data_IF_099817439441
#
_entry.id   IF_099817439441
#
_cell.length_a   1.000
_cell.length_b   1.000
_cell.length_c   1.000
_cell.angle_alpha   90.00
_cell.angle_beta   90.00
_cell.angle_gamma   90.00
#
_symmetry.space_group_name_H-M   'P 1'
#
loop_
_entity.id
_entity.type
_entity.pdbx_description
1 polymer ?
#
# COMPACT_ATOMS: atom_id res chain seq x y z
N UNK A 1 3.18 21.78 17.96
CA UNK A 1 3.47 20.79 17.28
C UNK A 1 1.95 20.47 16.66
N UNK A 2 2.39 19.79 14.98
CA UNK A 2 1.10 19.10 14.67
C UNK A 2 0.02 18.00 15.43
N UNK A 3 -0.95 17.82 15.56
CA UNK A 3 -1.46 16.41 16.25
C UNK A 3 -2.48 16.40 14.78
N UNK A 4 -2.22 15.12 14.25
CA UNK A 4 -3.80 14.05 13.72
C UNK A 4 -4.68 13.81 14.59
N UNK A 5 -5.63 14.04 14.96
CA UNK A 5 -6.58 13.96 15.75
C UNK A 5 -7.90 13.00 14.63
N UNK A 6 -8.23 13.15 13.73
CA UNK A 6 -9.07 12.71 12.90
C UNK A 6 -8.84 11.70 11.85
N UNK A 7 -9.35 10.72 11.44
CA UNK A 7 -9.83 9.81 10.32
C UNK A 7 -10.67 10.31 9.44
N UNK A 8 -10.64 9.40 8.69
CA UNK A 8 -11.18 9.68 7.16
C UNK A 8 -12.64 8.71 7.35
N UNK A 9 -13.44 8.99 7.33
CA UNK A 9 -14.54 7.89 7.75
C UNK A 9 -16.09 8.80 6.56
N UNK A 10 -16.38 7.84 5.90
CA UNK A 10 -17.71 8.39 5.11
C UNK A 10 -17.65 9.49 4.32
N UNK A 11 -16.14 9.66 4.14
CA UNK A 11 -16.66 11.11 2.39
C UNK A 11 -15.69 12.13 3.64
N UNK A 12 -15.48 12.18 4.92
CA UNK A 12 -14.86 13.09 5.97
C UNK A 12 -14.08 12.93 7.08
N UNK A 13 -13.19 14.51 7.40
CA UNK A 13 -12.87 14.21 8.27
C UNK A 13 -13.47 14.03 9.86
N UNK A 14 -12.98 13.45 10.17
CA UNK A 14 -14.25 12.86 11.36
C UNK A 14 -12.89 12.63 12.86
N UNK A 15 -13.34 12.82 14.24
CA UNK A 15 -12.59 13.08 15.15
C UNK A 15 -12.88 11.31 15.77
N UNK A 16 -11.37 10.79 16.04
CA UNK A 16 -10.86 9.27 16.21
C UNK A 16 -12.02 9.11 18.05
N UNK A 17 -12.34 7.97 18.39
CA UNK A 17 -12.84 7.47 19.17
C UNK A 17 -11.70 7.13 20.53
N UNK A 18 -10.72 6.33 19.04
CA UNK A 18 -9.34 6.54 20.26
C UNK A 18 -8.82 6.92 20.66
N UNK A 19 -7.86 6.89 21.79
CA UNK A 19 -7.44 8.22 22.60
C UNK A 19 -5.93 8.28 22.64
N UNK A 20 -5.22 7.30 22.19
CA UNK A 20 -3.58 6.90 22.37
C UNK A 20 -3.10 7.63 21.43
N UNK A 21 -2.37 8.58 22.16
CA UNK A 21 -1.48 9.38 21.19
C UNK A 21 0.05 9.10 21.09
N UNK A 22 0.69 9.16 19.48
CA UNK A 22 1.94 8.58 19.09
C UNK A 22 2.80 9.49 18.84
N UNK A 23 4.00 10.06 19.06
CA UNK A 23 4.93 10.32 18.78
C UNK A 23 5.40 10.35 16.92
N UNK A 24 5.43 11.13 15.95
CA UNK A 24 5.84 10.61 14.70
C UNK A 24 7.14 11.42 14.77
N UNK A 25 8.31 10.57 14.67
CA UNK A 25 9.90 10.48 14.90
C UNK A 25 9.98 10.83 13.17
N UNK A 26 10.98 11.98 13.27
CA UNK A 26 12.22 11.99 12.04
C UNK A 26 13.31 11.10 12.20
N UNK A 27 12.91 10.26 11.30
CA UNK A 27 14.52 8.59 11.83
C UNK A 27 15.94 9.46 11.40
N UNK A 28 16.42 10.57 10.81
CA UNK A 28 17.47 10.87 10.57
C UNK A 28 17.82 11.90 11.56
N UNK A 29 17.42 12.65 12.60
CA UNK A 29 17.27 13.54 13.49
C UNK A 29 16.71 13.33 14.90
N UNK A 30 16.01 12.19 14.28
CA UNK A 30 15.14 12.01 15.81
C UNK A 30 14.28 12.89 17.00
N UNK A 31 13.86 14.13 15.71
CA UNK A 31 13.28 14.68 16.38
C UNK A 31 11.67 14.57 15.82
N UNK A 32 10.60 15.13 17.32
CA UNK A 32 9.14 14.50 17.16
C UNK A 32 8.67 16.00 16.11
N UNK A 33 8.31 15.23 15.05
CA UNK A 33 7.47 16.10 13.68
C UNK A 33 5.90 15.89 13.67
N UNK A 34 5.61 15.41 14.63
CA UNK A 34 4.09 15.64 14.45
C UNK A 34 3.45 14.35 15.85
N UNK A 35 2.19 14.32 16.35
CA UNK A 35 1.57 13.40 16.87
C UNK A 35 0.63 12.98 16.27
N UNK A 36 0.34 11.58 16.14
CA UNK A 36 -1.18 11.00 15.96
C UNK A 36 -2.36 10.89 17.30
N UNK A 37 -3.44 10.75 17.09
CA UNK A 37 -4.54 10.18 17.94
C UNK A 37 -4.38 8.97 16.96
N UNK A 38 -4.20 7.57 17.77
CA UNK A 38 -4.68 6.20 16.87
C UNK A 38 -6.28 5.80 17.10
N UNK A 39 -6.23 5.26 16.46
CA UNK A 39 -7.86 5.19 16.17
C UNK A 39 -8.05 3.38 16.50
N UNK A 40 -8.93 3.08 17.67
CA UNK A 40 -9.41 1.96 18.39
C UNK A 40 -10.58 0.82 17.42
N UNK A 41 -10.99 -0.17 17.70
CA UNK A 41 -11.88 -0.75 17.33
C UNK A 41 -12.98 -0.23 16.79
N UNK A 42 -13.62 0.25 17.85
CA UNK A 42 -15.13 1.65 17.70
C UNK A 42 -14.69 2.63 16.27
N UNK A 43 -13.68 2.92 15.76
CA UNK A 43 -13.09 3.79 14.77
C UNK A 43 -13.53 2.80 13.57
N UNK A 44 -12.57 1.61 13.87
CA UNK A 44 -12.16 0.39 12.96
C UNK A 44 -13.94 0.04 12.61
N UNK A 45 -14.91 -0.59 13.29
CA UNK A 45 -16.41 -0.64 13.10
C UNK A 45 -17.60 0.75 12.18
N UNK A 46 -16.61 1.79 12.72
CA UNK A 46 -17.32 2.98 12.10
C UNK A 46 -17.40 2.89 10.55
N UNK A 47 -15.62 2.81 10.24
CA UNK A 47 -15.62 2.87 9.10
C UNK A 47 -15.70 1.43 7.84
N UNK A 48 -16.05 0.03 8.94
CA UNK A 48 -16.19 -1.16 8.01
C UNK A 48 -17.66 -0.83 7.98
N UNK A 49 -18.91 -0.13 8.85
CA UNK A 49 -20.17 0.09 8.45
C UNK A 49 -20.52 1.07 7.32
N UNK A 50 -19.43 2.18 7.15
CA UNK A 50 -19.76 2.83 6.33
C UNK A 50 -19.56 2.24 4.88
N UNK A 51 -18.48 1.65 4.80
CA UNK A 51 -18.01 1.03 3.58
C UNK A 51 -18.78 0.00 3.17
N UNK A 52 -19.38 -0.94 4.01
CA UNK A 52 -20.69 -1.94 4.08
C UNK A 52 -22.03 -1.16 3.13
N UNK A 53 -22.42 -0.21 3.69
CA UNK A 53 -23.81 0.80 3.45
C UNK A 53 -23.07 1.46 1.67
N UNK A 54 -21.72 1.77 1.55
CA UNK A 54 -21.44 2.52 -0.07
C UNK A 54 -20.76 1.02 -0.79
N UNK A 55 -21.22 0.14 -0.36
CA UNK A 55 -20.86 -1.12 -1.39
C UNK A 55 -22.37 -1.66 -1.99
N UNK A 56 -23.51 -1.46 -1.61
CA UNK A 56 -24.65 -1.30 -1.74
C UNK A 56 -24.68 -1.08 -2.92
N UNK A 57 -24.48 0.03 -3.04
CA UNK A 57 -24.55 0.83 -4.85
C UNK A 57 -22.95 0.69 -5.32
N UNK A 58 -21.96 0.96 -4.88
CA UNK A 58 -20.91 0.96 -5.79
C UNK A 58 -20.44 -0.30 -6.77
N UNK A 59 -20.37 -1.69 -5.61
CA UNK A 59 -20.52 -3.11 -6.12
C UNK A 59 -21.65 -3.13 -7.64
N UNK A 60 -22.60 -2.31 -7.36
CA UNK A 60 -23.12 -2.49 -9.08
C UNK A 60 -22.33 -1.34 -10.11
N UNK A 61 -21.74 -0.74 -9.49
CA UNK A 61 -20.86 0.56 -10.57
C UNK A 61 -20.68 -0.29 -12.06
N UNK A 62 -20.48 0.50 -13.11
CA UNK A 62 -20.27 0.22 -14.75
C UNK A 62 -18.93 0.42 -14.40
N UNK A 63 -17.89 -0.30 -15.62
CA UNK A 63 -16.38 -0.23 -15.75
C UNK A 63 -16.01 0.98 -15.95
N UNK A 64 -16.63 2.17 -16.77
CA UNK A 64 -17.08 3.58 -16.82
C UNK A 64 -16.92 4.62 -15.57
N UNK A 65 -17.87 4.28 -15.10
CA UNK A 65 -17.86 4.88 -13.75
C UNK A 65 -16.64 4.61 -12.65
N UNK A 66 -16.10 3.54 -12.68
CA UNK A 66 -14.84 3.06 -11.95
C UNK A 66 -13.50 3.35 -12.19
N UNK A 67 -13.44 3.95 -13.90
CA UNK A 67 -12.58 4.17 -14.68
C UNK A 67 -12.64 5.88 -14.42
N UNK A 68 -13.60 6.29 -14.45
CA UNK A 68 -13.78 7.95 -13.99
C UNK A 68 -13.45 8.26 -12.79
N UNK A 69 -13.55 7.40 -11.77
CA UNK A 69 -13.12 7.52 -10.49
C UNK A 69 -11.35 7.25 -10.42
N UNK A 70 -10.97 6.37 -11.03
CA UNK A 70 -9.54 6.16 -11.31
C UNK A 70 -8.83 7.32 -11.58
N UNK A 71 -9.02 8.00 -12.47
CA UNK A 71 -8.59 8.68 -13.31
C UNK A 71 -9.02 10.18 -12.35
N UNK A 72 -9.57 10.62 -12.01
CA UNK A 72 -9.84 11.85 -10.74
C UNK A 72 -8.35 11.58 -9.94
N UNK A 73 -8.47 10.00 -9.49
CA UNK A 73 -7.48 9.93 -8.62
C UNK A 73 -5.84 10.30 -8.65
N UNK A 74 -5.58 9.90 -9.63
CA UNK A 74 -4.61 9.89 -10.58
C UNK A 74 -4.31 10.96 -10.64
N UNK A 75 -5.39 12.56 -11.37
CA UNK A 75 -5.34 13.94 -11.36
C UNK A 75 -4.77 14.31 -10.23
N UNK A 76 -5.24 14.18 -9.24
CA UNK A 76 -5.20 14.37 -7.70
C UNK A 76 -4.27 14.71 -7.17
N UNK A 77 -3.54 12.83 -6.80
CA UNK A 77 -2.29 12.86 -6.45
C UNK A 77 -0.97 13.01 -7.76
N UNK A 78 -1.18 12.78 -8.88
CA UNK A 78 -0.10 13.77 -9.66
C UNK A 78 0.02 14.98 -9.63
N UNK A 79 -0.73 15.96 -9.23
CA UNK A 79 -0.57 17.49 -9.30
C UNK A 79 -0.21 17.94 -7.63
N UNK A 80 0.42 16.73 -6.93
CA UNK A 80 0.55 17.14 -5.39
C UNK A 80 1.89 16.09 -5.43
N UNK A 81 2.65 15.94 -6.36
CA UNK A 81 3.43 14.85 -6.75
C UNK A 81 4.75 15.55 -5.62
N UNK A 82 4.89 16.95 -5.68
CA UNK A 82 5.88 17.55 -4.78
C UNK A 82 5.86 17.42 -3.39
N UNK A 83 4.71 17.71 -2.87
CA UNK A 83 4.27 17.80 -1.45
C UNK A 83 4.02 16.84 -1.20
N UNK A 84 3.53 15.81 -1.17
CA UNK A 84 3.65 14.12 -0.90
C UNK A 84 5.26 13.56 -1.02
N UNK A 85 6.28 14.22 -1.94
CA UNK A 85 7.24 13.84 -1.76
C UNK A 85 8.22 14.14 -0.38
N UNK A 86 7.86 15.74 -0.31
CA UNK A 86 8.37 16.43 0.35
C UNK A 86 7.83 15.68 2.18
N UNK A 87 6.90 15.65 2.15
CA UNK A 87 6.29 14.85 3.64
C UNK A 87 6.91 13.70 3.35
N UNK A 88 7.09 12.75 2.43
CA UNK A 88 7.58 11.68 2.63
C UNK A 88 9.41 11.58 3.26
N UNK A 89 9.72 12.33 2.04
CA UNK A 89 11.36 12.65 2.57
C UNK A 89 11.60 13.03 4.60
N UNK A 90 10.83 13.76 4.82
CA UNK A 90 10.37 14.28 6.21
C UNK A 90 10.02 12.91 7.22
N UNK A 91 8.64 12.37 7.39
CA UNK A 91 8.83 11.63 8.32
C UNK A 91 9.42 10.10 7.67
N UNK A 92 9.68 9.24 6.74
CA UNK A 92 10.34 8.42 6.33
C UNK A 92 11.59 8.41 6.26
N UNK A 93 12.48 9.42 6.14
CA UNK A 93 13.83 10.17 6.10
C UNK A 93 14.37 9.28 4.78
N UNK A 94 13.64 8.52 3.52
CA UNK A 94 14.63 8.38 2.34
C UNK A 94 14.91 9.28 1.36
N UNK A 95 15.91 8.90 0.46
CA UNK A 95 16.42 9.79 -0.39
C UNK A 95 15.50 11.12 -1.12
N UNK A 96 15.51 11.78 -1.50
CA UNK A 96 14.58 12.68 -2.04
C UNK A 96 14.05 11.94 -3.55
N UNK A 97 15.32 11.61 -4.59
CA UNK A 97 14.59 10.72 -5.92
C UNK A 97 14.36 9.74 -5.53
N UNK A 98 13.82 8.96 -4.36
CA UNK A 98 13.19 7.42 -4.15
C UNK A 98 12.36 7.80 -3.55
N UNK A 99 11.60 8.74 -2.69
CA UNK A 99 10.43 9.64 -2.38
C UNK A 99 9.69 9.73 -3.43
N UNK A 100 10.60 10.38 -4.19
CA UNK A 100 9.43 10.85 -5.70
C UNK A 100 9.65 9.32 -6.52
N UNK A 101 10.27 8.91 -6.86
CA UNK A 101 9.84 7.64 -7.55
C UNK A 101 8.40 7.10 -7.35
N UNK A 102 9.21 6.94 -5.73
CA UNK A 102 7.44 6.09 -5.41
C UNK A 102 6.13 6.81 -5.14
N UNK A 103 6.25 7.94 -5.03
CA UNK A 103 5.32 9.06 -4.97
C UNK A 103 4.73 8.86 -6.68
N UNK A 104 5.69 8.75 -7.58
CA UNK A 104 4.84 9.22 -9.18
C UNK A 104 4.61 7.51 -9.71
N UNK A 105 4.83 6.59 -9.01
CA UNK A 105 4.51 5.40 -9.55
C UNK A 105 3.31 5.11 -8.48
N UNK A 106 3.12 5.83 -7.47
CA UNK A 106 1.72 5.23 -6.66
C UNK A 106 0.60 5.97 -7.41
N UNK A 107 1.14 7.58 -7.98
CA UNK A 107 0.11 8.00 -8.62
C UNK A 107 -0.51 7.14 -9.89
N UNK A 108 0.72 6.64 -10.83
CA UNK A 108 0.25 6.14 -11.94
C UNK A 108 -0.18 4.89 -11.77
N UNK A 109 -0.18 4.24 -10.69
CA UNK A 109 -0.73 2.67 -10.48
C UNK A 109 -2.39 2.97 -10.81
N UNK A 110 -2.91 4.38 -10.54
CA UNK A 110 -4.46 4.43 -11.04
C UNK A 110 -4.09 4.41 -12.33
N UNK A 111 -3.90 4.71 -13.35
CA UNK A 111 -3.62 4.65 -14.46
C UNK A 111 -3.05 3.05 -14.92
N UNK A 112 -2.63 2.52 -14.57
CA UNK A 112 -2.29 1.41 -14.89
C UNK A 112 -3.73 0.14 -14.33
N UNK A 113 -4.43 0.46 -13.20
CA UNK A 113 -5.57 -0.14 -12.87
C UNK A 113 -6.93 0.38 -13.71
N UNK A 114 -6.97 1.19 -14.47
CA UNK A 114 -7.92 1.33 -15.28
C UNK A 114 -8.14 1.07 -16.55
N UNK A 115 -6.28 0.91 -17.38
CA UNK A 115 -6.00 -0.14 -18.47
C UNK A 115 -6.64 -1.32 -18.15
N UNK A 116 -6.20 -2.31 -16.69
CA UNK A 116 -6.47 -3.37 -16.50
C UNK A 116 -8.43 -3.77 -16.44
N UNK A 117 -8.98 -2.52 -15.78
CA UNK A 117 -9.86 -2.55 -15.73
C UNK A 117 -11.00 -2.99 -16.89
N UNK A 118 -10.36 -2.04 -18.15
CA UNK A 118 -10.71 -2.31 -19.87
C UNK A 118 -10.43 -3.16 -19.95
N UNK A 119 -9.30 -4.19 -19.88
CA UNK A 119 -8.93 -4.66 -20.45
C UNK A 119 -9.61 -6.17 -20.19
N UNK A 120 -10.28 -6.23 -18.81
CA UNK A 120 -10.46 -7.46 -18.41
C UNK A 120 -12.14 -7.69 -18.74
N UNK A 121 -12.41 -8.91 -19.41
CA UNK A 121 -13.67 -9.46 -19.56
C UNK A 121 -14.44 -9.77 -17.99
N UNK A 122 -14.77 -9.35 -17.71
CA UNK A 122 -16.12 -8.79 -16.77
C UNK A 122 -16.90 -10.46 -16.38
N UNK A 123 -17.72 -10.71 -17.56
CA UNK A 123 -18.30 -11.87 -18.47
C UNK A 123 -17.48 -12.56 -18.98
N UNK A 124 -17.71 -13.82 -19.10
CA UNK A 124 -17.01 -14.63 -19.91
C UNK A 124 -18.45 -16.16 -20.30
N UNK A 125 -18.02 -16.15 -21.69
CA UNK A 125 -19.01 -17.46 -22.37
C UNK A 125 -18.17 -18.90 -22.05
N UNK A 126 -18.86 -19.57 -21.73
CA UNK A 126 -18.33 -20.97 -21.77
C UNK A 126 -19.10 -22.12 -22.06
N UNK A 127 -18.81 -22.12 -23.29
CA UNK A 127 -20.10 -23.55 -23.67
C UNK A 127 -21.49 -23.68 -23.84
N UNK A 128 -21.92 -23.84 -22.57
CA UNK A 128 -23.43 -23.02 -22.38
C UNK A 128 -23.53 -22.46 -20.89
N UNK A 129 -22.42 -22.14 -20.46
CA UNK A 129 -22.59 -21.57 -19.42
C UNK A 129 -21.75 -20.34 -19.48
N UNK A 130 -22.27 -19.38 -19.17
CA UNK A 130 -22.07 -17.84 -18.52
C UNK A 130 -21.11 -17.63 -17.00
N UNK A 131 -20.10 -17.30 -17.01
CA UNK A 131 -19.32 -16.69 -16.12
C UNK A 131 -19.31 -15.42 -15.84
N UNK A 132 -19.44 -15.03 -14.83
CA UNK A 132 -19.44 -13.42 -13.86
C UNK A 132 -18.52 -12.97 -13.23
N UNK A 133 -17.59 -11.96 -13.01
CA UNK A 133 -16.67 -11.60 -11.99
C UNK A 133 -17.58 -10.27 -11.68
N UNK A 134 -17.74 -10.67 -9.91
CA UNK A 134 -18.62 -9.97 -8.85
C UNK A 134 -17.79 -9.25 -8.33
N UNK A 135 -17.65 -8.29 -7.74
CA UNK A 135 -17.09 -7.55 -6.55
C UNK A 135 -17.51 -8.18 -5.18
N UNK A 136 -16.17 -8.73 -4.58
CA UNK A 136 -16.48 -9.11 -3.35
C UNK A 136 -16.48 -9.00 -2.02
N UNK A 137 -17.06 -7.43 -1.95
CA UNK A 137 -17.52 -6.74 -0.78
C UNK A 137 -16.52 -5.90 -0.47
N UNK A 138 -16.76 -5.75 1.51
CA UNK A 138 -15.62 -4.97 1.57
C UNK A 138 -14.10 -5.01 1.66
N UNK A 139 -13.17 -4.65 1.31
CA UNK A 139 -11.91 -4.89 1.20
C UNK A 139 -11.17 -4.33 2.30
N UNK A 140 -10.59 -4.63 3.35
CA UNK A 140 -9.42 -4.41 4.65
C UNK A 140 -7.98 -4.47 3.47
N UNK A 141 -7.54 -3.18 3.84
CA UNK A 141 -6.25 -3.03 2.91
C UNK A 141 -5.14 -2.41 3.74
N UNK A 142 -4.13 -3.32 4.38
CA UNK A 142 -3.62 -2.85 5.64
C UNK A 142 -1.89 -2.89 4.99
N UNK A 143 -1.50 -1.43 5.08
CA UNK A 143 -0.39 -1.17 4.51
C UNK A 143 1.14 -1.20 5.29
N UNK A 144 2.27 -1.02 4.43
CA UNK A 144 3.46 -0.66 5.50
C UNK A 144 4.18 0.60 5.59
N UNK A 145 5.29 0.59 6.28
CA UNK A 145 5.72 1.94 6.22
C UNK A 145 6.76 2.80 4.89
N UNK A 146 7.35 1.50 4.45
CA UNK A 146 8.59 1.89 3.73
C UNK A 146 8.52 2.07 2.32
N UNK A 147 7.04 2.13 2.09
CA UNK A 147 6.40 3.00 0.80
C UNK A 147 5.06 3.55 0.73
N UNK A 148 4.68 4.03 2.15
CA UNK A 148 3.05 3.92 2.47
C UNK A 148 2.62 4.64 1.34
N UNK A 149 2.89 5.45 0.38
CA UNK A 149 2.11 6.06 -0.40
C UNK A 149 1.79 5.10 -1.70
N UNK A 150 2.91 4.43 -2.46
CA UNK A 150 2.78 3.18 -3.37
C UNK A 150 1.90 2.32 -2.65
N UNK A 151 1.59 2.06 -1.54
CA UNK A 151 0.97 1.43 -1.44
C UNK A 151 -0.42 1.25 -0.97
N UNK A 152 -0.75 2.19 -0.28
CA UNK A 152 -1.70 3.36 -0.48
C UNK A 152 -2.97 2.90 -2.12
N UNK A 153 -2.40 3.68 -3.11
CA UNK A 153 -2.24 3.32 -4.47
C UNK A 153 -2.78 2.65 -4.65
N UNK A 154 -2.05 1.59 -4.57
CA UNK A 154 -1.67 0.45 -5.30
C UNK A 154 -3.02 -0.66 -4.93
N UNK A 155 -3.21 -0.50 -3.45
CA UNK A 155 -4.02 -1.56 -3.19
C UNK A 155 -5.63 -0.68 -3.23
N UNK A 156 -5.16 0.75 -2.76
CA UNK A 156 -6.87 1.36 -3.42
C UNK A 156 -6.96 1.05 -4.65
N UNK A 157 -6.54 1.08 -5.81
CA UNK A 157 -7.03 1.64 -6.97
C UNK A 157 -7.14 -0.15 -7.74
N UNK A 158 -6.65 -0.89 -7.32
CA UNK A 158 -7.19 -2.31 -7.54
C UNK A 158 -8.53 -2.90 -7.13
N UNK A 159 -8.40 -2.53 -5.70
CA UNK A 159 -10.27 -2.65 -4.55
C UNK A 159 -11.01 -1.75 -5.98
N UNK A 160 -11.06 -0.53 -5.95
CA UNK A 160 -11.83 0.52 -6.86
C UNK A 160 -12.11 0.06 -8.23
N UNK A 161 -11.36 -0.53 -9.26
CA UNK A 161 -11.19 -1.49 -10.31
C UNK A 161 -12.22 -2.70 -10.38
N UNK A 162 -12.10 -3.48 -8.93
CA UNK A 162 -12.91 -4.73 -8.89
C UNK A 162 -14.24 -4.10 -8.37
N UNK A 163 -14.42 -2.72 -7.87
CA UNK A 163 -15.78 -2.52 -7.93
C UNK A 163 -15.93 -2.85 -6.11
N UNK A 164 -15.04 -3.17 -5.39
CA UNK A 164 -14.94 -2.89 -3.78
C UNK A 164 -15.45 -1.51 -2.92
N UNK A 165 -15.44 -1.88 -2.24
CA UNK A 165 -15.30 -0.22 -0.78
C UNK A 165 -13.92 -0.95 -0.05
N UNK A 166 -13.91 -0.05 0.48
CA UNK A 166 -12.49 -0.44 1.01
C UNK A 166 -12.38 0.38 2.74
N UNK A 167 -11.75 -0.33 3.47
CA UNK A 167 -11.20 0.01 4.94
C UNK A 167 -9.90 -0.19 5.10
N UNK A 168 -8.77 1.44 5.20
CA UNK A 168 -7.04 1.23 4.96
C UNK A 168 -6.61 1.40 6.42
N UNK A 169 -5.93 0.53 6.80
CA UNK A 169 -5.38 0.62 7.66
C UNK A 169 -3.64 0.78 7.31
N UNK A 170 -3.57 2.06 7.44
CA UNK A 170 -2.19 2.65 7.02
C UNK A 170 -0.89 2.33 8.15
N UNK A 171 0.16 1.94 8.05
CA UNK A 171 1.31 1.86 9.46
C UNK A 171 1.14 3.30 10.16
N UNK A 172 0.52 3.13 11.51
CA UNK A 172 0.87 4.35 12.53
C UNK A 172 2.10 5.18 12.38
N UNK A 173 3.11 4.29 11.71
CA UNK A 173 4.42 5.15 11.59
C UNK A 173 4.63 6.28 10.36
N UNK A 174 3.44 6.41 9.46
CA UNK A 174 3.39 6.85 8.29
C UNK A 174 2.06 8.06 8.26
N UNK A 175 1.96 8.33 8.85
CA UNK A 175 0.88 9.51 9.60
C UNK A 175 0.36 10.58 8.99
N UNK A 176 1.75 11.17 8.86
CA UNK A 176 1.90 12.49 7.65
C UNK A 176 1.52 12.32 6.29
N UNK A 177 2.21 10.65 5.83
CA UNK A 177 2.06 11.03 4.34
C UNK A 177 0.97 10.00 4.29
N UNK A 178 0.13 9.67 5.02
CA UNK A 178 -1.01 9.15 4.91
C UNK A 178 -2.18 10.74 4.87
N UNK A 179 -1.74 11.64 5.89
CA UNK A 179 -2.64 12.91 5.96
C UNK A 179 -2.73 13.83 4.69
N UNK A 180 -1.38 13.51 4.41
CA UNK A 180 -1.73 14.64 2.76
C UNK A 180 -1.58 14.00 1.71
N UNK A 181 -1.95 12.47 1.53
CA UNK A 181 -2.88 11.40 0.75
C UNK A 181 -4.08 11.54 0.69
N UNK A 182 -4.42 11.47 2.24
CA UNK A 182 -6.12 11.69 2.38
C UNK A 182 -6.73 13.07 2.14
N UNK A 183 -6.17 14.35 1.82
CA UNK A 183 -6.30 15.72 1.32
C UNK A 183 -6.69 15.36 -0.12
N UNK A 184 -5.53 14.79 -1.25
CA UNK A 184 -5.64 14.49 -2.36
C UNK A 184 -7.22 13.04 -2.59
N UNK A 185 -7.39 12.41 -1.68
CA UNK A 185 -8.67 11.78 -1.99
C UNK A 185 -9.78 12.33 -1.58
N UNK A 186 -9.94 13.28 -0.85
CA UNK A 186 -10.64 14.18 -0.19
C UNK A 186 -10.96 15.38 -1.16
N UNK A 187 -10.40 16.13 -1.65
CA UNK A 187 -10.45 16.37 -3.45
C UNK A 187 -11.23 16.19 -4.42
N UNK A 188 -10.64 14.09 -4.37
CA UNK A 188 -10.91 13.85 -5.70
C UNK A 188 -13.00 13.73 -5.85
N UNK A 189 -13.35 13.83 -4.59
CA UNK A 189 -14.69 14.53 -3.94
C UNK A 189 -15.57 12.70 -4.33
N UNK A 190 -14.97 11.70 -3.65
CA UNK A 190 -15.48 10.10 -3.95
C UNK A 190 -16.55 10.01 -3.59
N UNK A 191 -17.74 9.09 -3.99
CA UNK A 191 -18.75 8.70 -3.07
C UNK A 191 -18.52 8.55 -1.66
N UNK A 192 -19.25 8.95 -0.95
CA UNK A 192 -18.93 8.63 1.01
C UNK A 192 -19.02 6.97 1.04
N UNK A 193 -18.09 6.57 1.84
CA UNK A 193 -17.97 5.30 2.15
C UNK A 193 -17.33 4.42 1.66
N UNK A 194 -16.73 5.13 0.24
CA UNK A 194 -15.80 4.21 -0.68
C UNK A 194 -14.37 3.81 -0.08
N UNK A 195 -13.78 5.02 0.25
CA UNK A 195 -12.67 5.00 0.66
C UNK A 195 -13.04 5.27 2.51
N UNK A 196 -12.60 4.80 3.34
CA UNK A 196 -12.07 5.27 4.57
C UNK A 196 -10.70 4.74 5.59
N UNK A 197 -10.29 5.54 6.29
CA UNK A 197 -8.76 5.15 6.52
C UNK A 197 -8.98 5.75 7.59
N UNK A 198 -8.27 4.70 8.96
CA UNK A 198 -8.08 4.88 10.13
C UNK A 198 -6.82 4.17 10.45
N UNK A 199 -5.80 5.41 11.34
CA UNK A 199 -4.62 5.08 11.55
C UNK A 199 -4.48 4.71 13.16
N UNK A 200 -4.25 3.35 13.45
CA UNK A 200 -4.37 3.27 14.16
C UNK A 200 -2.95 1.73 14.48
N UNK A 201 -3.05 0.73 15.96
CA UNK A 201 -2.35 -0.25 15.95
C UNK A 201 -2.56 -1.35 15.10
N UNK A 202 -1.37 -2.07 14.78
CA UNK A 202 -1.79 -3.54 13.73
C UNK A 202 -2.68 -4.51 14.24
N UNK A 203 -2.17 -4.10 15.50
CA UNK A 203 -3.06 -5.71 16.90
C UNK A 203 -4.41 -4.96 17.10
N UNK A 204 -4.77 -4.18 17.24
CA UNK A 204 -5.91 -3.33 17.47
C UNK A 204 -6.95 -3.25 16.30
N UNK A 205 -6.65 -2.25 15.19
CA UNK A 205 -7.45 -1.83 14.05
C UNK A 205 -6.59 -3.19 12.91
N UNK A 206 -5.99 -3.27 13.05
CA UNK A 206 -5.78 -4.56 11.79
C UNK A 206 -6.65 -5.86 11.87
N UNK A 207 -6.15 -5.81 13.35
CA UNK A 207 -6.89 -7.37 13.95
C UNK A 207 -8.55 -7.45 13.97
N UNK A 208 -9.39 -6.22 14.26
CA UNK A 208 -10.88 -6.21 14.01
C UNK A 208 -11.10 -6.29 12.46
N UNK A 209 -10.08 -5.44 11.67
CA UNK A 209 -10.76 -5.67 9.89
C UNK A 209 -10.31 -7.57 9.70
N UNK A 210 -9.32 -8.13 10.08
CA UNK A 210 -9.64 -9.73 10.03
C UNK A 210 -10.42 -10.47 10.76
N UNK A 211 -11.15 -10.06 11.82
CA UNK A 211 -11.86 -10.84 12.21
C UNK A 211 -13.90 -10.59 12.05
N UNK A 212 -13.93 -8.96 11.73
CA UNK A 212 -15.08 -8.68 11.26
C UNK A 212 -15.40 -9.58 10.04
N UNK A 213 -16.95 -9.66 10.42
CA UNK A 213 -17.38 -10.69 9.27
C UNK A 213 -18.19 -9.90 8.33
N UNK A 214 -18.12 -8.84 7.97
CA UNK A 214 -18.14 -7.58 6.81
C UNK A 214 -17.03 -7.15 6.06
N UNK A 215 -15.91 -7.79 6.33
CA UNK A 215 -14.72 -7.35 6.08
C UNK A 215 -14.46 -8.81 4.98
N UNK A 216 -14.92 -8.62 3.06
CA UNK A 216 -14.76 -10.09 2.60
C UNK A 216 -13.46 -10.60 2.23
N UNK A 217 -12.52 -9.51 2.29
CA UNK A 217 -10.94 -9.95 1.54
C UNK A 217 -10.09 -8.61 2.40
N UNK A 218 -8.77 -9.51 2.71
CA UNK A 218 -8.13 -8.89 3.66
C UNK A 218 -6.87 -8.78 2.51
N UNK A 219 -6.38 -7.18 1.83
CA UNK A 219 -4.96 -7.41 1.10
C UNK A 219 -3.70 -6.72 2.31
N UNK A 220 -2.60 -7.70 2.61
CA UNK A 220 -1.84 -7.34 3.83
C UNK A 220 -0.21 -7.43 3.15
N UNK A 221 0.49 -5.98 3.19
CA UNK A 221 1.72 -6.24 3.18
C UNK A 221 2.61 -5.83 4.77
N UNK A 222 3.76 -6.34 4.73
CA UNK A 222 3.96 -6.18 6.01
C UNK A 222 4.61 -7.67 6.55
N UNK A 223 5.16 -7.87 7.60
CA UNK A 223 6.06 -9.28 8.14
C UNK A 223 5.31 -10.46 7.96
N UNK A 224 6.23 -11.94 7.55
CA UNK A 224 5.74 -12.56 7.96
C UNK A 224 4.86 -13.44 8.91
N UNK A 225 5.23 -13.21 9.91
CA UNK A 225 4.38 -13.34 11.35
C UNK A 225 2.79 -12.89 11.33
N UNK A 226 2.87 -11.62 11.20
CA UNK A 226 1.72 -11.22 11.07
C UNK A 226 0.62 -11.65 9.95
N UNK A 227 1.34 -11.60 8.85
CA UNK A 227 0.52 -12.34 7.17
C UNK A 227 0.30 -13.86 8.30
N UNK A 228 0.90 -14.74 8.87
CA UNK A 228 0.31 -16.01 9.27
C UNK A 228 -0.91 -15.69 10.26
N UNK A 229 -0.62 -14.80 10.97
CA UNK A 229 -1.98 -14.21 12.15
C UNK A 229 -3.04 -14.05 10.66
N UNK A 230 -3.25 -13.32 10.07
CA UNK A 230 -4.52 -12.86 9.45
C UNK A 230 -4.72 -13.95 8.84
N UNK A 231 -4.18 -15.09 8.27
CA UNK A 231 -4.56 -16.18 7.54
C UNK A 231 -5.42 -16.78 8.53
N UNK A 232 -4.67 -17.43 9.69
CA UNK A 232 -5.25 -18.30 10.76
C UNK A 232 -6.62 -17.22 11.17
N UNK A 233 -6.66 -16.34 11.21
CA UNK A 233 -7.80 -15.62 12.05
C UNK A 233 -8.90 -15.32 10.78
N UNK A 234 -8.35 -15.00 9.83
CA UNK A 234 -8.86 -14.64 8.62
C UNK A 234 -9.77 -16.15 8.40
N UNK A 235 -9.63 -17.00 8.82
CA UNK A 235 -10.17 -18.43 8.05
C UNK A 235 -11.55 -18.38 8.65
N UNK A 236 -11.97 -18.12 10.18
CA UNK A 236 -12.88 -18.46 10.64
C UNK A 236 -14.39 -17.62 10.13
N UNK A 237 -13.87 -16.80 9.32
CA UNK A 237 -15.00 -16.46 8.00
C UNK A 237 -14.60 -16.61 6.90
N UNK A 238 -13.99 -17.36 6.40
CA UNK A 238 -13.65 -17.66 5.00
C UNK A 238 -12.75 -16.31 4.46
N UNK A 239 -12.58 -15.53 5.04
CA UNK A 239 -12.02 -14.40 4.12
C UNK A 239 -11.20 -14.68 3.18
N UNK A 240 -11.31 -13.76 1.96
CA UNK A 240 -10.16 -13.91 1.08
C UNK A 240 -8.37 -12.81 1.33
N UNK A 241 -7.74 -13.71 1.13
CA UNK A 241 -6.79 -13.44 1.79
C UNK A 241 -5.35 -12.90 0.78
N UNK A 242 -4.90 -11.97 0.41
CA UNK A 242 -3.85 -11.62 -0.92
C UNK A 242 -2.68 -11.19 0.51
N UNK A 243 -1.42 -11.90 0.52
CA UNK A 243 -0.35 -11.32 1.53
C UNK A 243 1.23 -10.86 0.78
N UNK A 244 1.59 -9.60 0.78
CA UNK A 244 2.86 -9.76 0.27
C UNK A 244 3.70 -9.23 1.27
N UNK A 245 4.65 -10.12 1.49
CA UNK A 245 5.48 -10.48 2.48
C UNK A 245 7.18 -10.09 2.44
N UNK A 246 8.04 -9.71 3.56
CA UNK A 246 8.78 -9.39 3.76
C UNK A 246 10.00 -11.14 3.32
N UNK A 247 11.16 -10.96 2.92
CA UNK A 247 11.78 -12.04 2.02
C UNK A 247 13.36 -11.84 2.25
N UNK A 248 14.54 -12.17 1.36
CA UNK A 248 15.41 -12.39 1.00
C UNK A 248 15.35 -12.73 -0.23
N UNK A 249 15.22 -11.89 -1.40
CA UNK A 249 15.20 -11.92 -2.12
C UNK A 249 16.36 -12.98 -3.40
N UNK A 250 16.47 -13.73 -4.17
CA UNK A 250 17.40 -13.97 -4.71
C UNK A 250 17.88 -13.25 -5.94
N UNK A 251 19.42 -12.79 -5.82
CA UNK A 251 19.97 -12.05 -7.36
C UNK A 251 20.92 -13.14 -8.01
N UNK A 252 20.99 -13.22 -9.32
CA UNK A 252 21.50 -14.79 -9.46
C UNK A 252 22.14 -14.23 -11.13
N UNK A 253 23.32 -14.13 -10.85
CA UNK A 253 24.18 -13.65 -11.85
C UNK A 253 25.08 -15.33 -12.68
N UNK A 254 24.68 -15.45 -14.13
CA UNK A 254 25.03 -16.41 -15.03
C UNK A 254 26.45 -16.50 -15.34
N UNK A 255 26.65 -17.08 -16.13
CA UNK A 255 28.00 -17.56 -16.58
C UNK A 255 28.78 -16.66 -17.56
N UNK A 256 27.63 -16.22 -18.15
CA UNK A 256 27.79 -15.56 -19.13
C UNK A 256 27.51 -14.00 -19.08
N UNK A 257 26.98 -13.25 -17.83
CA UNK A 257 26.50 -11.86 -17.36
C UNK A 257 28.22 -11.05 -17.54
N UNK A 258 27.44 -9.78 -18.16
CA UNK A 258 28.65 -9.02 -18.36
C UNK A 258 28.62 -8.25 -17.13
N UNK A 259 29.81 -8.20 -16.01
CA UNK A 259 29.94 -8.10 -14.99
C UNK A 259 29.74 -6.10 -14.97
N UNK A 260 30.35 -5.42 -15.62
CA UNK A 260 30.33 -3.91 -16.15
C UNK A 260 28.65 -3.67 -15.53
N UNK A 261 27.86 -4.35 -16.13
CA UNK A 261 26.38 -3.47 -16.61
C UNK A 261 25.95 -4.92 -15.06
N UNK A 262 26.02 -5.78 -14.83
CA UNK A 262 25.15 -6.42 -13.75
C UNK A 262 25.86 -6.05 -12.33
N UNK A 263 26.99 -6.07 -12.23
CA UNK A 263 27.09 -5.39 -11.10
C UNK A 263 26.84 -4.10 -10.41
N UNK A 264 26.61 -3.36 -10.95
CA UNK A 264 26.10 -1.77 -10.50
C UNK A 264 24.60 -2.49 -10.35
N UNK A 265 24.12 -2.91 -11.19
CA UNK A 265 22.71 -3.42 -11.12
C UNK A 265 22.13 -3.83 -9.82
N UNK A 266 23.08 -4.99 -9.13
CA UNK A 266 23.00 -6.07 -8.01
C UNK A 266 22.94 -5.06 -7.01
N UNK A 267 24.07 -4.36 -6.87
CA UNK A 267 24.00 -3.25 -5.95
C UNK A 267 23.21 -2.73 -5.49
N UNK A 268 22.78 -2.12 -6.68
CA UNK A 268 21.45 -1.27 -6.66
C UNK A 268 20.34 -1.54 -6.06
N UNK A 269 19.84 -3.14 -6.31
CA UNK A 269 18.60 -3.72 -6.27
C UNK A 269 18.87 -4.60 -4.80
N UNK A 270 20.29 -4.61 -3.98
CA UNK A 270 20.56 -4.69 -2.89
C UNK A 270 20.27 -4.23 -1.72
N UNK A 271 20.72 -2.60 -2.16
CA UNK A 271 20.56 -1.33 -1.64
C UNK A 271 19.22 -0.24 -1.58
N UNK A 272 18.50 -0.85 -2.28
CA UNK A 272 17.51 0.27 -2.67
C UNK A 272 16.95 0.88 -1.61
N UNK A 273 16.57 1.75 -1.40
CA UNK A 273 15.88 2.22 -0.14
C UNK A 273 16.63 2.03 1.06
N UNK A 274 17.49 1.90 1.09
CA UNK A 274 18.73 1.74 2.48
C UNK A 274 18.54 0.21 3.01
N UNK A 275 18.28 -1.20 1.69
CA UNK A 275 17.65 -2.37 2.23
C UNK A 275 16.48 -2.56 2.51
N UNK A 276 15.73 -1.41 2.69
CA UNK A 276 13.96 -1.76 3.09
C UNK A 276 13.05 -2.31 2.61
N UNK A 277 13.43 -3.17 1.82
CA UNK A 277 12.43 -3.82 0.41
C UNK A 277 12.37 -4.96 0.57
N UNK A 278 10.88 -5.29 0.25
CA UNK A 278 10.48 -6.47 0.64
C UNK A 278 11.17 -7.43 -0.89
N UNK A 279 11.43 -6.90 -1.85
CA UNK A 279 12.13 -7.16 -3.04
C UNK A 279 13.66 -6.97 -3.28
N UNK A 280 14.22 -7.00 -2.33
CA UNK A 280 15.51 -6.31 -2.08
C UNK A 280 16.71 -7.68 -2.66
N UNK A 281 17.28 -7.50 -3.76
CA UNK A 281 18.27 -8.87 -4.12
C UNK A 281 19.31 -8.77 -2.94
N UNK A 282 19.35 -9.48 -1.59
CA UNK A 282 20.66 -9.36 -0.85
C UNK A 282 21.01 -10.41 -0.81
N UNK A 283 20.88 -11.88 -1.81
CA UNK A 283 21.56 -12.77 -1.76
C UNK A 283 22.24 -13.24 -3.18
N UNK A 284 23.26 -12.54 -3.58
CA UNK A 284 24.15 -12.87 -4.69
C UNK A 284 24.94 -14.11 -5.35
N UNK A 285 23.83 -14.83 -6.14
CA UNK A 285 24.36 -16.51 -6.33
C UNK A 285 25.13 -16.18 -7.41
N UNK A 286 26.34 -16.36 -7.32
CA UNK A 286 27.27 -16.39 -8.60
C UNK A 286 27.94 -17.63 -9.11
N UNK A 287 28.45 -18.03 -9.80
CA UNK A 287 29.39 -19.08 -10.79
C UNK A 287 30.32 -19.05 -10.02
N UNK A 288 30.98 -20.42 -9.12
CA UNK A 288 31.98 -20.71 -8.25
C UNK A 288 33.08 -20.46 -8.92
N UNK A 289 33.17 -20.08 -10.18
CA UNK A 289 34.57 -20.25 -11.19
C UNK A 289 35.05 -18.67 -11.32
N UNK A 290 33.46 -17.60 -11.04
CA UNK A 290 34.11 -16.56 -11.44
C UNK A 290 33.79 -15.59 -9.93
N UNK A 291 33.51 -16.42 -8.67
CA UNK A 291 33.64 -15.85 -7.51
C UNK A 291 34.86 -14.68 -6.99
N UNK A 292 36.07 -14.70 -7.35
CA UNK A 292 37.18 -13.90 -7.03
C UNK A 292 36.93 -12.72 -8.35
N UNK A 293 36.64 -12.87 -8.79
CA UNK A 293 36.52 -11.73 -10.36
C UNK A 293 35.26 -11.03 -9.70
N UNK A 294 34.03 -11.50 -9.12
CA UNK A 294 32.75 -10.83 -9.08
C UNK A 294 33.27 -10.28 -7.37
N UNK A 295 33.51 -10.70 -6.57
CA UNK A 295 33.90 -9.71 -5.42
C UNK A 295 34.68 -8.70 -5.70
N UNK A 296 36.27 -8.80 -6.13
CA UNK A 296 36.47 -7.86 -7.09
C UNK A 296 35.93 -6.65 -7.68
N UNK A 297 35.55 -7.11 -8.77
CA UNK A 297 34.10 -5.75 -9.22
C UNK A 297 32.97 -5.49 -7.92
N UNK A 298 32.58 -5.82 -7.18
CA UNK A 298 31.77 -5.40 -6.25
C UNK A 298 32.84 -4.39 -5.59
N UNK A 299 34.05 -4.36 -4.99
CA UNK A 299 34.79 -3.56 -4.42
C UNK A 299 34.96 -2.42 -5.65
N UNK A 300 35.26 -2.49 -6.53
CA UNK A 300 35.75 -1.46 -7.34
C UNK A 300 34.62 -0.79 -7.96
N UNK A 301 33.38 -1.31 -7.47
CA UNK A 301 31.71 0.05 -7.99
C UNK A 301 31.86 0.79 -6.77
N UNK A 302 31.65 -0.25 -5.35
CA UNK A 302 31.39 0.75 -4.37
C UNK A 302 31.89 1.72 -4.01
N UNK A 303 31.49 3.23 -4.22
CA UNK A 303 32.33 4.50 -3.65
C UNK A 303 33.17 3.95 -2.61
N UNK A 304 34.51 4.62 -1.90
CA UNK A 304 35.37 4.12 -1.21
C UNK A 304 34.76 5.36 0.20
#
# INVERSE_FOLDING_TARGET
MNTITKHYIDGAFVESHGRELMDIINPTNRTVIAQVTLADEEDARRAIGAAKRAFTTYGRTTKEERAEILRRLHEVVSARVDDLTAVMVEEYGGAAWFCRLIIEAGANVFQSAEKALQELPLTKGWDKTTVTLEPVGVAGLITPWNANSFFLCAKFASALAAGCTTVIKPSELSALQTQAWLECVHEAKLPKGLCNVVIGRGDVVGAELVRNPDVAKISFTGSVGVGKSIMRDGAATMKRVTLELGGKSPNILLDDADLKKAIPDAIVIAFLNGGQACAAGTRLFVPKSRLEEIKRAIVETLPA
#
